data_IF_515566911539
#
_entry.id   IF_515566911539
#
_cell.length_a   1.000
_cell.length_b   1.000
_cell.length_c   1.000
_cell.angle_alpha   90.00
_cell.angle_beta   90.00
_cell.angle_gamma   90.00
#
_symmetry.space_group_name_H-M   'P 1'
#
loop_
_entity.id
_entity.type
_entity.pdbx_description
1 polymer ?
#
# COMPACT_ATOMS: atom_id res chain seq x y z
N UNK A 1 -1.72 -52.41 72.33
CA UNK A 1 -0.37 -52.03 72.75
C UNK A 1 -0.50 -51.72 71.07
N UNK A 2 -0.48 -50.71 70.44
CA UNK A 2 0.13 -49.32 70.94
C UNK A 2 1.31 -49.27 70.45
N UNK A 3 2.10 -48.72 69.49
CA UNK A 3 2.55 -47.20 69.37
C UNK A 3 3.11 -46.80 67.63
N UNK A 4 2.46 -45.57 66.99
CA UNK A 4 3.00 -44.66 67.32
C UNK A 4 3.71 -44.60 66.08
N UNK A 5 3.10 -43.66 64.85
CA UNK A 5 3.52 -42.33 64.26
C UNK A 5 4.34 -41.18 64.84
N UNK A 6 5.56 -40.51 64.12
CA UNK A 6 5.52 -38.88 63.97
C UNK A 6 5.21 -38.34 62.48
N UNK A 7 3.95 -37.88 62.19
CA UNK A 7 4.03 -36.34 61.08
C UNK A 7 5.41 -35.87 61.49
N UNK A 8 5.52 -35.52 59.92
CA UNK A 8 6.53 -34.66 59.82
C UNK A 8 5.40 -33.56 58.60
N UNK A 9 4.52 -32.67 58.91
CA UNK A 9 4.09 -31.76 57.90
C UNK A 9 5.02 -30.75 57.63
N UNK A 10 5.26 -30.85 56.10
CA UNK A 10 6.21 -29.95 55.24
C UNK A 10 5.48 -29.53 54.41
N UNK A 11 5.20 -28.01 53.79
CA UNK A 11 4.62 -27.41 53.15
C UNK A 11 4.40 -27.86 51.83
N UNK A 12 3.35 -28.30 51.46
CA UNK A 12 2.95 -28.73 50.09
C UNK A 12 3.18 -27.06 49.30
N UNK A 13 3.85 -26.56 48.55
CA UNK A 13 4.24 -25.59 47.56
C UNK A 13 3.16 -26.04 46.69
N UNK A 14 1.89 -25.58 46.50
CA UNK A 14 1.16 -25.53 45.35
C UNK A 14 1.84 -24.76 44.61
N UNK A 15 2.43 -25.72 43.30
CA UNK A 15 2.97 -24.90 41.93
C UNK A 15 1.35 -24.72 41.59
N UNK A 16 1.38 -23.43 41.37
CA UNK A 16 0.58 -22.77 40.65
C UNK A 16 0.47 -23.01 39.15
N UNK A 17 0.11 -24.11 38.51
CA UNK A 17 0.06 -24.09 37.38
C UNK A 17 -0.52 -23.19 36.59
N UNK A 18 0.11 -22.11 36.35
CA UNK A 18 -0.72 -21.62 35.15
C UNK A 18 -0.37 -22.43 33.35
N UNK A 19 -2.01 -22.23 33.21
CA UNK A 19 -2.29 -22.99 32.24
C UNK A 19 -0.98 -22.30 30.88
N UNK A 20 -0.07 -23.47 30.49
CA UNK A 20 0.74 -23.25 29.53
C UNK A 20 -0.06 -23.65 28.15
N UNK A 21 0.23 -22.44 27.40
CA UNK A 21 -0.36 -22.84 25.45
C UNK A 21 0.94 -22.82 25.17
N UNK A 22 0.70 -23.98 24.12
CA UNK A 22 1.22 -24.69 23.23
C UNK A 22 0.98 -24.50 22.04
N UNK A 23 2.13 -24.35 20.80
CA UNK A 23 1.96 -24.28 19.70
C UNK A 23 2.77 -25.33 18.96
N UNK A 24 1.98 -26.11 17.63
CA UNK A 24 2.67 -26.65 16.68
C UNK A 24 3.11 -26.31 15.82
N UNK A 25 4.20 -26.51 15.42
CA UNK A 25 4.92 -26.34 14.13
C UNK A 25 4.32 -26.43 13.04
N UNK A 26 4.31 -25.94 11.84
CA UNK A 26 3.77 -25.94 10.53
C UNK A 26 4.42 -26.16 9.74
N UNK A 27 4.51 -26.97 8.53
CA UNK A 27 5.37 -27.03 7.10
C UNK A 27 6.08 -25.88 6.55
N UNK A 28 7.56 -25.56 7.16
CA UNK A 28 8.09 -24.07 6.13
C UNK A 28 7.77 -23.16 7.31
N UNK A 29 7.08 -23.40 8.63
CA UNK A 29 7.74 -22.24 9.57
C UNK A 29 8.57 -22.06 9.91
N UNK A 30 9.02 -20.71 10.34
CA UNK A 30 10.02 -20.27 11.27
C UNK A 30 9.76 -19.73 12.80
N UNK A 31 10.62 -19.12 13.48
CA UNK A 31 10.40 -18.45 14.73
C UNK A 31 9.96 -16.97 14.13
N UNK A 32 10.74 -16.61 12.84
CA UNK A 32 10.23 -15.05 12.31
C UNK A 32 8.91 -15.40 12.29
N UNK A 33 8.56 -16.39 11.36
CA UNK A 33 6.63 -16.49 11.04
C UNK A 33 5.68 -16.77 12.11
N UNK A 34 5.82 -17.56 13.15
CA UNK A 34 5.64 -17.26 14.40
C UNK A 34 5.49 -16.53 15.63
N UNK A 35 6.54 -15.68 15.52
CA UNK A 35 6.77 -14.76 16.53
C UNK A 35 5.79 -13.56 15.79
N UNK A 36 5.52 -13.09 14.53
CA UNK A 36 5.20 -12.00 13.79
C UNK A 36 3.49 -12.34 13.63
N UNK A 37 2.72 -13.83 13.92
CA UNK A 37 0.91 -14.43 14.28
C UNK A 37 1.12 -13.59 15.30
N UNK A 38 1.98 -14.28 16.81
CA UNK A 38 1.56 -13.75 17.87
C UNK A 38 2.02 -12.73 18.41
N UNK A 39 1.91 -11.39 17.67
CA UNK A 39 2.81 -10.17 17.50
C UNK A 39 4.05 -10.01 18.83
N UNK A 40 4.34 -10.82 18.50
CA UNK A 40 5.99 -10.66 19.31
C UNK A 40 7.29 -9.76 18.56
N UNK A 41 7.65 -9.18 19.29
CA UNK A 41 8.80 -7.78 18.48
C UNK A 41 10.14 -8.46 17.89
N UNK A 42 10.39 -9.45 18.20
CA UNK A 42 11.54 -10.09 18.27
C UNK A 42 11.72 -11.67 18.65
N UNK A 43 11.79 -12.56 17.54
CA UNK A 43 11.75 -14.26 17.73
C UNK A 43 12.44 -14.96 18.55
N UNK A 44 13.84 -14.23 19.00
CA UNK A 44 14.69 -14.10 19.94
C UNK A 44 14.11 -14.40 21.34
N UNK A 45 13.08 -13.55 21.84
CA UNK A 45 12.49 -14.16 22.37
C UNK A 45 11.12 -15.01 23.07
N UNK A 46 10.64 -15.42 21.64
CA UNK A 46 9.77 -16.57 21.56
C UNK A 46 10.63 -17.83 22.04
N UNK A 47 11.95 -17.97 21.49
CA UNK A 47 13.09 -18.67 21.29
C UNK A 47 13.28 -18.89 23.39
N UNK A 48 13.70 -17.64 23.52
CA UNK A 48 13.74 -17.93 25.28
C UNK A 48 12.75 -18.56 25.78
N UNK A 49 12.02 -17.66 25.54
CA UNK A 49 10.36 -18.18 26.05
C UNK A 49 9.81 -19.78 26.16
N UNK A 50 10.41 -20.15 25.23
CA UNK A 50 9.90 -21.85 24.97
C UNK A 50 11.43 -22.80 25.52
N UNK A 51 12.44 -22.01 25.67
CA UNK A 51 13.82 -23.03 25.71
C UNK A 51 13.95 -22.72 26.97
N UNK A 52 13.11 -22.01 27.84
CA UNK A 52 13.33 -21.40 29.90
C UNK A 52 12.06 -23.00 30.36
N UNK A 53 11.50 -23.16 29.26
CA UNK A 53 9.74 -24.16 29.27
C UNK A 53 10.20 -25.56 28.94
N UNK A 54 11.01 -25.77 28.26
CA UNK A 54 10.72 -27.14 27.52
C UNK A 54 11.78 -27.73 28.09
N UNK A 55 11.74 -29.23 27.83
CA UNK A 55 12.78 -30.53 28.10
C UNK A 55 14.27 -30.18 27.25
N UNK A 56 15.27 -30.82 27.67
CA UNK A 56 16.69 -30.57 27.24
C UNK A 56 16.49 -30.73 25.67
N UNK A 57 15.53 -32.11 25.17
CA UNK A 57 15.38 -32.52 23.68
C UNK A 57 14.70 -31.62 22.69
N UNK A 58 13.86 -30.98 23.91
CA UNK A 58 13.39 -29.58 22.38
C UNK A 58 13.43 -28.16 22.42
N UNK A 59 14.97 -28.07 23.17
CA UNK A 59 15.43 -26.52 23.16
C UNK A 59 15.41 -26.24 21.45
N UNK A 60 14.80 -25.30 21.01
CA UNK A 60 15.84 -24.54 19.80
C UNK A 60 16.46 -24.13 19.95
N UNK A 61 17.58 -24.41 19.05
CA UNK A 61 19.20 -24.00 19.03
C UNK A 61 19.30 -22.57 18.66
N UNK A 62 20.70 -22.21 19.01
CA UNK A 62 20.46 -20.59 18.68
C UNK A 62 20.67 -20.03 17.00
N UNK A 63 21.10 -21.10 15.96
CA UNK A 63 20.13 -20.83 14.40
C UNK A 63 18.51 -20.35 14.46
N UNK A 64 17.93 -20.92 15.31
CA UNK A 64 16.42 -21.14 15.54
C UNK A 64 15.45 -21.74 14.62
N UNK A 65 16.54 -22.86 13.72
CA UNK A 65 15.60 -23.72 13.60
C UNK A 65 14.72 -24.84 14.01
N UNK A 66 13.46 -25.15 13.45
CA UNK A 66 12.13 -25.61 13.77
C UNK A 66 11.77 -27.07 12.67
N UNK A 67 11.64 -28.30 13.79
CA UNK A 67 11.15 -29.43 13.18
C UNK A 67 9.38 -29.19 12.97
N UNK A 68 9.08 -29.70 11.79
CA UNK A 68 7.39 -30.10 11.64
C UNK A 68 7.02 -30.53 13.14
N UNK A 69 5.73 -30.25 13.19
CA UNK A 69 5.11 -30.82 14.64
C UNK A 69 5.78 -30.27 15.67
N UNK A 70 6.85 -29.67 16.09
CA UNK A 70 7.85 -29.65 17.28
C UNK A 70 6.36 -29.18 18.05
N UNK A 71 6.59 -28.58 19.11
CA UNK A 71 5.46 -28.53 20.52
C UNK A 71 6.39 -27.40 20.72
N UNK A 72 6.06 -26.36 20.62
CA UNK A 72 6.58 -24.41 21.37
C UNK A 72 5.77 -24.19 22.21
N UNK A 73 6.54 -23.44 23.46
CA UNK A 73 5.76 -23.03 24.36
C UNK A 73 5.55 -22.04 23.93
N UNK A 74 4.46 -21.19 23.63
CA UNK A 74 4.29 -19.48 23.72
C UNK A 74 3.86 -18.83 24.77
N UNK A 75 4.17 -17.85 24.87
CA UNK A 75 3.39 -16.57 25.59
C UNK A 75 1.89 -16.20 25.55
N UNK A 76 1.38 -15.98 26.70
CA UNK A 76 -0.25 -15.35 26.32
C UNK A 76 -0.32 -13.80 26.39
N UNK A 77 -1.59 -14.03 26.10
CA UNK A 77 -1.68 -12.02 25.49
C UNK A 77 -1.11 -10.94 26.16
N UNK A 78 -0.96 -11.18 28.21
CA UNK A 78 -0.52 -10.00 29.00
C UNK A 78 1.28 -10.58 28.93
N UNK A 79 1.57 -11.42 28.85
CA UNK A 79 2.70 -11.87 28.91
C UNK A 79 3.59 -11.80 27.23
N UNK A 80 3.16 -11.28 26.25
CA UNK A 80 3.42 -10.78 24.85
C UNK A 80 3.43 -9.32 25.13
N UNK A 81 2.75 -8.94 26.06
CA UNK A 81 2.28 -7.02 26.18
C UNK A 81 3.60 -6.96 27.15
N UNK A 82 4.25 -7.70 28.12
CA UNK A 82 5.08 -7.26 28.62
C UNK A 82 6.61 -7.95 28.30
N UNK A 83 6.71 -8.59 27.64
CA UNK A 83 8.03 -8.83 26.80
C UNK A 83 8.48 -7.90 25.76
N UNK A 84 7.12 -7.32 24.62
CA UNK A 84 7.53 -6.22 24.03
C UNK A 84 7.88 -4.95 24.72
N UNK A 85 7.37 -4.72 26.01
CA UNK A 85 8.13 -3.82 26.37
C UNK A 85 9.20 -3.54 26.81
N UNK A 86 9.50 -4.59 27.36
CA UNK A 86 11.37 -5.48 27.47
C UNK A 86 12.10 -5.08 26.45
N UNK A 87 11.91 -5.40 25.34
CA UNK A 87 12.27 -5.82 23.76
C UNK A 87 12.47 -4.17 23.85
N UNK A 88 11.66 -3.35 23.89
CA UNK A 88 11.38 -2.00 23.63
C UNK A 88 12.53 -1.18 24.80
N UNK A 89 12.57 -1.53 25.95
CA UNK A 89 13.70 -0.66 26.53
C UNK A 89 15.08 -1.09 26.29
N UNK A 90 15.08 -2.49 25.97
CA UNK A 90 16.29 -2.96 25.71
C UNK A 90 16.91 -2.28 24.17
N UNK A 91 16.15 -1.95 23.06
CA UNK A 91 16.28 -1.80 21.77
C UNK A 91 16.23 -2.49 20.82
N UNK A 92 15.57 -3.91 20.93
CA UNK A 92 15.90 -4.78 20.32
C UNK A 92 14.59 -5.28 19.44
N UNK A 93 13.89 -4.42 19.18
CA UNK A 93 12.79 -4.15 18.76
C UNK A 93 12.80 -4.16 17.16
N UNK A 94 12.97 -5.53 16.31
CA UNK A 94 12.62 -5.59 14.78
C UNK A 94 11.33 -4.62 14.25
N UNK A 95 10.28 -4.27 14.89
CA UNK A 95 9.48 -3.50 13.64
C UNK A 95 8.84 -1.79 14.67
N UNK A 96 8.91 -1.18 13.90
CA UNK A 96 9.19 0.66 13.68
C UNK A 96 7.45 0.58 14.78
N UNK A 97 7.73 1.53 15.55
CA UNK A 97 6.94 2.01 16.16
C UNK A 97 6.31 3.61 15.22
N UNK A 98 5.25 4.33 14.65
CA UNK A 98 5.00 5.06 13.98
C UNK A 98 4.57 6.02 15.15
N UNK A 99 4.98 6.90 15.51
CA UNK A 99 3.87 8.36 16.50
C UNK A 99 2.68 8.65 16.05
N UNK A 100 2.00 8.28 17.13
CA UNK A 100 0.64 8.31 17.20
C UNK A 100 -0.28 7.14 16.30
N UNK A 101 0.76 5.89 15.79
CA UNK A 101 0.40 4.89 15.17
C UNK A 101 0.19 5.52 13.87
N UNK A 102 0.83 6.46 12.81
CA UNK A 102 0.68 6.75 11.76
C UNK A 102 1.93 6.89 11.32
N UNK A 103 2.42 6.48 9.92
CA UNK A 103 3.05 6.78 9.20
C UNK A 103 3.09 8.20 8.52
N UNK A 104 4.55 9.04 9.33
CA UNK A 104 4.75 10.62 8.89
C UNK A 104 4.55 10.77 7.65
N UNK A 105 3.56 11.77 7.34
CA UNK A 105 4.10 12.17 5.84
C UNK A 105 4.60 13.44 5.70
N UNK A 106 6.03 13.40 5.22
CA UNK A 106 6.37 14.94 4.78
C UNK A 106 6.59 15.22 3.68
N UNK A 107 5.66 16.19 3.42
CA UNK A 107 5.72 16.23 1.62
C UNK A 107 7.09 16.92 1.37
N UNK A 108 8.18 17.45 2.03
CA UNK A 108 9.41 18.16 0.93
C UNK A 108 10.00 16.62 0.94
N UNK A 109 9.82 15.89 1.27
CA UNK A 109 10.41 14.01 0.53
C UNK A 109 9.95 13.62 -0.35
N UNK A 110 8.80 14.23 -0.70
CA UNK A 110 7.76 13.57 -2.10
C UNK A 110 9.10 14.46 -3.24
N UNK A 111 9.18 15.67 -3.23
CA UNK A 111 10.20 15.90 -4.19
C UNK A 111 11.25 15.04 -5.00
N UNK A 112 11.17 15.30 -6.29
CA UNK A 112 11.88 14.68 -6.89
C UNK A 112 10.98 13.66 -8.12
N UNK A 113 12.37 13.06 -8.96
CA UNK A 113 11.57 12.32 -10.53
C UNK A 113 11.27 10.77 -9.37
N UNK A 114 10.23 10.71 -10.31
CA UNK A 114 9.54 8.82 -10.06
C UNK A 114 9.45 8.51 -11.30
N UNK A 115 10.21 7.55 -11.55
CA UNK A 115 9.55 6.08 -13.07
C UNK A 115 8.37 5.01 -12.50
N UNK A 116 7.17 5.83 -13.37
CA UNK A 116 6.81 4.41 -13.44
C UNK A 116 6.36 3.98 -14.23
N UNK A 117 5.54 2.10 -14.02
CA UNK A 117 5.73 1.12 -15.10
C UNK A 117 4.30 0.52 -14.83
N UNK A 118 3.68 0.38 -15.51
CA UNK A 118 2.21 -0.41 -15.73
C UNK A 118 2.33 -1.03 -16.50
N UNK A 119 1.88 -2.63 -16.05
CA UNK A 119 1.78 -3.67 -17.29
C UNK A 119 0.22 -3.92 -16.90
N UNK A 120 -0.40 -4.57 -17.90
CA UNK A 120 -2.07 -5.27 -18.25
C UNK A 120 -1.49 -6.66 -18.63
N UNK A 121 -2.30 -7.81 -17.82
CA UNK A 121 -2.47 -9.32 -18.68
C UNK A 121 -3.81 -9.73 -18.69
N UNK A 122 -3.88 -10.27 -19.68
CA UNK A 122 -5.19 -10.78 -19.91
C UNK A 122 -5.21 -12.43 -19.74
N UNK A 123 -5.88 -13.24 -18.84
CA UNK A 123 -5.57 -14.72 -18.97
C UNK A 123 -4.22 -15.13 -19.22
N UNK A 124 -3.23 -14.31 -18.32
CA UNK A 124 -1.80 -14.64 -18.45
C UNK A 124 -1.14 -14.44 -19.49
N UNK A 125 -1.70 -13.90 -20.82
CA UNK A 125 -0.88 -12.83 -21.83
C UNK A 125 -0.85 -11.45 -21.25
N UNK A 126 0.48 -11.69 -21.33
CA UNK A 126 0.83 -10.24 -21.09
C UNK A 126 0.38 -9.07 -22.70
N UNK A 127 -0.26 -8.13 -22.40
CA UNK A 127 -0.82 -7.30 -23.53
C UNK A 127 -0.28 -6.03 -23.57
N UNK A 128 0.23 -5.26 -23.26
CA UNK A 128 0.63 -3.68 -23.07
C UNK A 128 1.62 -3.66 -21.69
N UNK A 129 2.48 -3.00 -21.80
CA UNK A 129 3.21 -2.19 -20.64
C UNK A 129 3.58 -0.68 -21.14
N UNK A 130 3.18 0.04 -20.08
CA UNK A 130 3.36 1.72 -20.12
C UNK A 130 3.94 2.17 -18.86
N UNK A 131 4.88 3.14 -19.45
CA UNK A 131 5.99 3.62 -18.41
C UNK A 131 5.65 5.29 -18.79
N UNK A 132 6.13 5.82 -17.66
CA UNK A 132 6.29 7.65 -17.80
C UNK A 132 6.80 8.06 -16.36
N UNK A 133 7.48 9.09 -16.58
CA UNK A 133 8.20 10.05 -15.22
C UNK A 133 7.24 10.55 -14.67
N UNK A 134 7.13 11.09 -13.76
CA UNK A 134 6.84 12.04 -12.64
C UNK A 134 7.45 12.89 -11.98
N UNK A 135 7.19 14.14 -12.17
CA UNK A 135 8.13 14.84 -11.58
C UNK A 135 7.37 15.89 -10.01
N UNK A 136 7.74 16.21 -9.30
CA UNK A 136 7.37 16.67 -7.92
C UNK A 136 8.27 17.82 -7.23
N UNK A 137 8.07 19.18 -7.29
CA UNK A 137 8.74 20.20 -6.89
C UNK A 137 8.04 20.78 -5.94
N UNK A 138 8.32 21.04 -4.28
CA UNK A 138 7.84 21.32 -3.49
C UNK A 138 8.29 23.01 -3.87
N UNK A 139 6.96 23.65 -3.40
CA UNK A 139 6.69 25.58 -3.38
C UNK A 139 6.82 26.00 -2.39
N UNK A 140 6.20 25.77 -1.32
CA UNK A 140 5.72 25.98 0.05
C UNK A 140 4.40 25.79 0.63
N UNK A 141 4.63 25.72 1.60
CA UNK A 141 3.81 25.79 2.64
C UNK A 141 3.07 27.25 3.42
N UNK A 142 1.47 27.34 3.01
CA UNK A 142 0.63 28.34 3.41
C UNK A 142 -0.30 27.86 3.81
N UNK A 143 -1.27 28.75 5.28
CA UNK A 143 -2.43 28.05 5.48
C UNK A 143 -2.68 26.93 5.62
N UNK A 144 -1.79 25.92 6.60
CA UNK A 144 -1.77 24.66 6.63
C UNK A 144 -2.01 23.41 5.81
N UNK A 145 -1.61 23.77 4.52
CA UNK A 145 -1.66 23.61 3.04
C UNK A 145 0.08 23.51 2.26
N UNK A 146 0.16 22.10 1.44
CA UNK A 146 1.43 22.31 1.13
C UNK A 146 1.15 22.49 -0.21
N UNK A 147 2.06 23.33 -1.39
CA UNK A 147 1.83 23.56 -2.61
C UNK A 147 3.15 23.19 -3.04
N UNK A 148 2.94 21.86 -3.92
CA UNK A 148 3.79 21.10 -4.88
C UNK A 148 3.52 21.46 -6.08
N UNK A 149 4.69 21.33 -7.16
CA UNK A 149 4.52 21.41 -8.47
C UNK A 149 4.46 19.81 -8.75
N UNK A 150 3.77 19.55 -9.96
CA UNK A 150 3.45 18.33 -10.36
C UNK A 150 3.47 18.40 -12.03
N UNK A 151 4.15 17.19 -12.88
CA UNK A 151 4.64 17.43 -14.50
C UNK A 151 4.61 15.70 -14.48
N UNK A 152 4.29 14.99 -15.68
CA UNK A 152 4.67 14.35 -16.13
C UNK A 152 5.52 14.29 -17.37
N UNK A 153 5.82 12.65 -17.62
CA UNK A 153 6.83 13.16 -18.73
C UNK A 153 7.33 11.85 -19.45
N UNK A 154 7.64 11.72 -21.01
CA UNK A 154 8.13 10.57 -21.06
C UNK A 154 8.06 8.99 -21.29
N UNK A 155 6.60 9.10 -21.85
CA UNK A 155 5.47 8.24 -22.05
C UNK A 155 6.34 7.49 -23.24
N UNK A 156 6.66 6.02 -22.92
CA UNK A 156 6.92 4.99 -23.57
C UNK A 156 5.24 3.73 -23.40
N UNK A 157 5.37 3.16 -25.00
CA UNK A 157 4.86 1.84 -24.46
C UNK A 157 5.36 0.84 -24.82
N UNK A 158 5.82 -0.35 -24.37
CA UNK A 158 6.05 -1.50 -24.97
C UNK A 158 7.79 -1.02 -24.86
N UNK A 159 8.08 -0.26 -23.84
CA UNK A 159 9.70 0.15 -24.37
C UNK A 159 9.83 1.58 -25.07
N UNK A 160 9.46 1.34 -26.14
CA UNK A 160 9.63 2.14 -27.40
C UNK A 160 8.85 3.83 -27.41
N UNK A 161 9.37 4.71 -27.54
CA UNK A 161 8.96 5.95 -27.87
C UNK A 161 7.56 5.81 -28.14
N UNK A 162 6.46 6.66 -28.30
CA UNK A 162 5.34 6.58 -28.71
C UNK A 162 5.24 6.74 -30.17
N UNK A 163 5.45 5.81 -31.19
CA UNK A 163 5.31 6.18 -32.57
C UNK A 163 3.65 5.80 -33.21
N UNK A 164 2.84 5.81 -32.52
CA UNK A 164 1.32 5.79 -32.85
C UNK A 164 1.47 7.15 -32.46
N UNK A 165 0.45 8.14 -33.97
CA UNK A 165 -0.51 9.14 -33.70
C UNK A 165 -1.23 9.54 -32.20
N UNK A 166 -1.58 8.99 -31.81
CA UNK A 166 -2.28 9.33 -30.58
C UNK A 166 -1.29 9.49 -29.46
N UNK A 167 -0.50 8.90 -29.29
CA UNK A 167 0.51 8.87 -27.96
C UNK A 167 1.40 10.11 -28.04
N UNK A 168 1.88 10.12 -29.77
CA UNK A 168 2.31 11.92 -29.31
C UNK A 168 1.59 12.98 -29.40
N UNK A 169 0.44 12.78 -29.59
CA UNK A 169 -1.24 13.51 -29.05
C UNK A 169 -1.05 13.61 -27.52
N UNK A 170 -1.41 12.64 -27.01
CA UNK A 170 -1.18 12.64 -25.18
C UNK A 170 0.25 13.72 -24.90
N UNK A 171 1.61 13.01 -25.56
CA UNK A 171 3.03 13.67 -25.23
C UNK A 171 2.51 15.34 -25.30
N UNK A 172 1.75 15.86 -26.24
CA UNK A 172 1.55 17.28 -26.99
C UNK A 172 0.63 18.12 -25.53
N UNK A 173 -0.61 17.13 -25.41
CA UNK A 173 -1.66 17.50 -24.09
C UNK A 173 -0.57 17.75 -23.04
N UNK A 174 0.23 17.02 -22.82
CA UNK A 174 0.71 16.79 -20.72
C UNK A 174 1.98 18.04 -21.30
N UNK A 175 3.09 18.42 -22.42
CA UNK A 175 2.93 19.96 -22.61
C UNK A 175 2.54 21.28 -22.82
N UNK A 176 1.44 21.09 -22.82
CA UNK A 176 0.21 22.51 -22.38
C UNK A 176 -0.20 22.61 -21.21
N UNK A 177 -0.46 21.15 -20.74
CA UNK A 177 -1.00 21.23 -18.66
C UNK A 177 -0.31 21.25 -17.82
N UNK A 178 1.22 20.95 -18.13
CA UNK A 178 1.96 20.86 -17.26
C UNK A 178 2.91 22.12 -17.12
N UNK A 179 3.67 22.82 -16.17
CA UNK A 179 3.37 21.77 -14.56
C UNK A 179 1.88 23.12 -14.16
N UNK A 180 1.28 22.06 -13.37
CA UNK A 180 0.35 22.01 -12.44
C UNK A 180 0.69 22.50 -10.70
N UNK A 181 0.26 22.92 -9.84
CA UNK A 181 0.77 22.68 -8.78
C UNK A 181 -0.62 22.17 -7.78
N UNK A 182 -0.73 21.05 -7.06
CA UNK A 182 -1.11 20.58 -6.88
C UNK A 182 -1.29 21.44 -5.04
N UNK A 183 -2.27 21.12 -4.22
CA UNK A 183 -2.54 21.16 -3.17
C UNK A 183 -2.75 20.13 -2.05
N UNK A 184 -2.11 20.05 -1.09
CA UNK A 184 -2.02 18.87 0.00
C UNK A 184 -2.42 19.17 1.32
N UNK A 185 -3.00 18.59 2.28
CA UNK A 185 -3.08 18.78 3.37
C UNK A 185 -2.12 18.03 4.22
N UNK A 186 -2.16 18.34 5.38
CA UNK A 186 -0.98 17.70 6.56
C UNK A 186 -1.04 16.54 7.11
N UNK A 187 -2.45 15.81 5.87
CA UNK A 187 -2.66 14.44 6.85
C UNK A 187 -2.57 13.80 5.13
N UNK A 188 -1.65 14.50 4.24
CA UNK A 188 -1.52 14.17 2.92
C UNK A 188 -2.74 13.65 1.84
N UNK A 189 -3.79 14.29 2.21
CA UNK A 189 -4.51 14.14 1.19
C UNK A 189 -4.75 15.50 -0.25
N UNK A 190 -5.08 14.95 -1.55
CA UNK A 190 -4.90 15.97 -2.42
C UNK A 190 -6.49 16.64 -2.09
N UNK A 191 -6.06 18.06 -1.89
CA UNK A 191 -7.48 18.92 -1.51
C UNK A 191 -7.77 20.01 -2.62
N UNK A 192 -7.28 20.30 -3.74
CA UNK A 192 -7.14 21.47 -4.41
C UNK A 192 -6.15 21.20 -5.68
N UNK A 193 -6.59 21.58 -6.78
CA UNK A 193 -5.20 21.47 -8.04
C UNK A 193 -5.63 22.78 -8.87
N UNK A 194 -4.24 23.94 -9.18
CA UNK A 194 -4.21 25.25 -9.47
C UNK A 194 -3.36 24.97 -10.67
N UNK A 195 -3.91 25.36 -11.84
CA UNK A 195 -3.00 25.53 -13.30
C UNK A 195 -2.38 26.73 -13.20
N UNK A 196 -1.26 27.14 -14.45
CA UNK A 196 0.26 27.88 -14.07
C UNK A 196 -0.40 29.02 -15.05
N UNK A 197 -1.36 28.23 -16.19
CA UNK A 197 -1.97 29.10 -17.31
C UNK A 197 -3.32 29.81 -17.04
N UNK A 198 -3.72 30.50 -17.71
CA UNK A 198 -5.26 30.77 -17.77
C UNK A 198 -5.66 29.06 -18.23
N UNK A 199 -7.00 29.17 -18.09
CA UNK A 199 -7.53 27.81 -18.47
C UNK A 199 -8.11 28.00 -19.97
N UNK A 200 -8.53 29.32 -20.29
CA UNK A 200 -8.57 29.64 -21.55
C UNK A 200 -7.58 29.21 -22.59
N UNK A 201 -6.85 29.96 -22.12
CA UNK A 201 -4.79 30.13 -22.95
C UNK A 201 -4.78 28.31 -23.43
N UNK A 202 -4.72 27.49 -22.15
CA UNK A 202 -4.91 25.76 -22.25
C UNK A 202 -5.62 25.78 -23.16
N UNK A 203 -6.72 25.70 -22.83
CA UNK A 203 -7.93 25.53 -24.20
C UNK A 203 -7.39 25.82 -25.81
N UNK A 204 -7.14 26.49 -25.83
CA UNK A 204 -7.05 27.28 -26.85
C UNK A 204 -5.28 26.55 -28.08
N UNK A 205 -4.25 26.63 -27.13
CA UNK A 205 -3.17 25.93 -27.34
C UNK A 205 -3.37 23.77 -27.21
N UNK A 206 -4.27 23.63 -27.17
CA UNK A 206 -4.82 22.62 -26.89
C UNK A 206 -5.62 22.16 -28.33
N UNK A 207 -6.52 23.48 -28.15
CA UNK A 207 -7.25 23.51 -30.26
C UNK A 207 -6.20 23.77 -31.30
N UNK A 208 -5.20 24.33 -30.96
CA UNK A 208 -3.76 24.21 -31.82
C UNK A 208 -2.87 23.00 -32.56
N UNK A 209 -3.69 22.08 -31.34
CA UNK A 209 -3.35 20.66 -31.26
C UNK A 209 -3.53 19.76 -33.06
N UNK A 210 -4.74 20.25 -33.72
CA UNK A 210 -5.69 19.98 -34.47
C UNK A 210 -4.92 20.12 -35.55
N UNK A 211 -3.96 21.35 -35.67
CA UNK A 211 -3.38 21.49 -36.81
C UNK A 211 -2.52 20.87 -37.54
N UNK A 212 -1.99 20.04 -36.55
CA UNK A 212 -0.65 18.96 -36.40
C UNK A 212 -1.41 17.28 -36.25
N UNK A 213 -2.86 17.13 -35.79
CA UNK A 213 -3.02 15.56 -35.66
C UNK A 213 -4.75 15.50 -36.80
N UNK A 214 -4.36 15.09 -37.59
CA UNK A 214 -5.55 15.34 -38.43
C UNK A 214 -6.28 13.59 -38.46
N UNK A 215 -7.51 13.87 -38.04
CA UNK A 215 -8.57 12.86 -38.47
C UNK A 215 -9.30 12.39 -36.93
N UNK A 216 -10.70 12.16 -37.41
CA UNK A 216 -12.10 12.37 -36.61
C UNK A 216 -11.47 12.08 -35.34
N UNK A 217 -10.84 10.69 -35.21
CA UNK A 217 -10.54 10.30 -34.04
C UNK A 217 -10.02 11.02 -33.02
N UNK A 218 -8.40 11.91 -33.61
CA UNK A 218 -8.21 12.92 -33.08
C UNK A 218 -8.41 14.00 -32.46
N UNK A 219 -9.18 14.55 -33.29
CA UNK A 219 -10.19 15.52 -33.05
C UNK A 219 -11.18 15.57 -31.65
N UNK A 220 -12.14 14.18 -31.88
CA UNK A 220 -12.61 13.68 -30.69
C UNK A 220 -12.05 13.88 -29.39
N UNK A 221 -10.79 13.28 -29.45
CA UNK A 221 -9.82 12.89 -28.19
C UNK A 221 -9.43 14.63 -27.81
N UNK A 222 -9.10 15.44 -28.46
CA UNK A 222 -8.76 16.92 -28.25
C UNK A 222 -10.21 17.54 -27.61
N UNK A 223 -11.49 17.15 -28.50
CA UNK A 223 -12.40 17.49 -27.53
C UNK A 223 -13.27 17.50 -26.24
N UNK A 224 -12.27 15.87 -26.59
CA UNK A 224 -13.21 15.79 -24.94
C UNK A 224 -11.63 16.10 -23.82
N UNK A 225 -10.45 16.22 -24.02
CA UNK A 225 -9.55 17.12 -23.25
C UNK A 225 -9.82 18.19 -22.76
N UNK A 226 -10.68 18.72 -23.91
CA UNK A 226 -10.90 20.44 -23.41
C UNK A 226 -12.17 20.60 -22.46
N UNK A 227 -12.77 19.48 -22.60
CA UNK A 227 -13.95 19.69 -21.68
C UNK A 227 -13.93 19.29 -20.14
N UNK A 228 -12.66 18.49 -20.41
CA UNK A 228 -12.21 17.84 -18.77
C UNK A 228 -11.53 19.25 -18.49
N UNK A 229 -10.56 19.79 -19.33
CA UNK A 229 -9.71 21.28 -18.49
C UNK A 229 -10.64 22.46 -18.28
N UNK A 230 -11.96 22.97 -18.87
CA UNK A 230 -13.09 23.57 -18.78
C UNK A 230 -13.79 23.66 -17.36
N UNK A 231 -13.76 22.62 -16.82
CA UNK A 231 -14.09 22.04 -15.84
C UNK A 231 -13.46 21.88 -14.63
N UNK A 232 -12.89 22.93 -13.61
CA UNK A 232 -12.07 22.40 -12.42
C UNK A 232 -12.70 21.28 -11.49
N UNK A 233 -13.55 21.09 -11.81
CA UNK A 233 -14.05 19.76 -10.39
C UNK A 233 -13.34 18.26 -11.16
N UNK A 234 -14.19 18.48 -12.69
CA UNK A 234 -13.63 17.25 -13.93
C UNK A 234 -11.97 16.89 -13.97
N UNK A 235 -11.06 18.51 -13.86
CA UNK A 235 -9.92 18.15 -13.88
C UNK A 235 -9.47 18.12 -12.78
N UNK A 236 -9.67 18.16 -11.05
CA UNK A 236 -9.23 17.93 -9.98
C UNK A 236 -9.27 16.01 -10.10
N UNK A 237 -10.89 15.59 -10.02
CA UNK A 237 -10.74 14.47 -9.93
C UNK A 237 -10.15 13.58 -10.91
N UNK A 238 -10.23 14.07 -12.68
CA UNK A 238 -8.95 12.72 -13.09
C UNK A 238 -7.27 13.29 -12.75
N UNK A 239 -7.19 14.44 -12.31
CA UNK A 239 -5.49 14.05 -11.62
C UNK A 239 -6.19 13.18 -10.46
N UNK A 240 -6.55 13.29 -9.41
CA UNK A 240 -6.85 12.63 -8.19
C UNK A 240 -6.51 11.23 -8.42
N UNK A 241 -7.80 10.78 -9.34
CA UNK A 241 -7.59 9.36 -10.13
C UNK A 241 -6.42 8.87 -10.85
N UNK A 242 -5.25 9.88 -10.83
CA UNK A 242 -4.30 9.16 -11.26
C UNK A 242 -3.59 7.73 -10.37
N UNK A 243 -3.62 6.59 -10.54
CA UNK A 243 -3.14 5.78 -9.89
C UNK A 243 -1.77 6.03 -8.96
N UNK A 244 -0.80 6.08 -9.55
CA UNK A 244 0.38 6.82 -8.97
C UNK A 244 0.29 8.24 -7.60
N UNK A 245 -0.73 8.86 -8.10
CA UNK A 245 -0.95 10.14 -7.05
C UNK A 245 -2.24 8.93 -5.97
N UNK A 246 -2.92 8.15 -5.93
CA UNK A 246 -3.23 7.86 -4.73
C UNK A 246 -2.72 6.69 -4.49
N UNK A 247 -1.48 6.24 -4.82
CA UNK A 247 -0.34 5.59 -4.22
C UNK A 247 0.77 6.36 -3.83
N UNK A 248 0.78 8.05 -4.15
CA UNK A 248 1.93 8.62 -2.95
C UNK A 248 1.15 9.20 -2.18
N UNK A 249 -0.17 9.68 -2.34
CA UNK A 249 -1.02 10.60 -1.65
C UNK A 249 -2.41 9.74 -1.06
N UNK A 250 -2.97 10.28 0.21
CA UNK A 250 -4.06 9.86 0.59
C UNK A 250 -3.80 8.85 1.93
N UNK A 251 -4.87 8.15 1.76
CA UNK A 251 -5.49 7.23 2.86
C UNK A 251 -3.85 6.15 3.64
N UNK A 252 -3.23 5.99 2.76
CA UNK A 252 -1.97 4.99 3.12
C UNK A 252 -1.41 5.91 4.58
N UNK A 253 -1.20 7.78 4.35
CA UNK A 253 -0.40 8.11 5.84
C UNK A 253 -1.62 7.82 6.76
N UNK A 254 -2.98 7.65 6.64
CA UNK A 254 -3.98 7.93 7.53
C UNK A 254 -3.81 6.37 8.38
N UNK A 255 -3.89 5.38 7.92
CA UNK A 255 -3.49 4.32 8.19
C UNK A 255 -3.30 4.16 9.66
N UNK A 256 -4.22 4.09 10.57
CA UNK A 256 -4.26 3.90 12.24
C UNK A 256 -3.03 2.42 12.30
N UNK A 257 -1.91 2.36 12.72
CA UNK A 257 -1.42 1.34 13.11
C UNK A 257 -1.56 1.00 14.72
N UNK A 258 -1.96 -0.44 15.03
CA UNK A 258 -2.06 -1.37 16.48
C UNK A 258 -1.01 -1.99 16.15
N UNK A 259 0.50 -1.71 16.82
CA UNK A 259 1.46 -2.65 16.60
C UNK A 259 2.33 -2.57 15.31
N UNK A 260 2.27 -3.28 14.66
CA UNK A 260 2.52 -3.86 12.77
C UNK A 260 1.93 -3.90 11.83
N UNK A 261 0.00 -4.02 12.41
CA UNK A 261 -0.73 -3.82 11.36
C UNK A 261 -1.69 -2.66 11.35
N UNK A 262 -2.24 -2.26 10.83
CA UNK A 262 -3.38 -1.16 10.85
C UNK A 262 -4.71 -1.90 10.85
N UNK A 263 -5.22 -0.95 11.56
CA UNK A 263 -6.72 -0.99 11.30
C UNK A 263 -7.55 -1.14 10.01
N UNK A 264 -8.05 -1.98 10.05
CA UNK A 264 -8.65 -1.76 8.73
C UNK A 264 -9.59 -0.59 8.14
N UNK A 265 -9.18 -0.41 6.50
CA UNK A 265 -9.65 1.17 6.06
C UNK A 265 -10.71 1.28 5.18
N UNK A 266 -11.01 2.31 4.12
CA UNK A 266 -11.38 1.99 3.05
C UNK A 266 -10.44 3.12 2.26
N UNK A 267 -10.64 2.92 1.00
CA UNK A 267 -9.12 3.62 -0.12
C UNK A 267 -10.19 2.89 -1.45
N UNK A 268 -9.69 4.24 -2.40
CA UNK A 268 -10.44 3.76 -4.14
C UNK A 268 -8.93 4.12 -4.46
N UNK A 269 -9.54 2.78 -5.81
CA UNK A 269 -8.41 2.92 -6.34
C UNK A 269 -8.55 2.93 -8.02
N UNK A 270 -7.86 3.54 -8.78
CA UNK A 270 -8.59 3.84 -10.73
C UNK A 270 -7.68 2.71 -11.37
N UNK A 271 -7.38 1.22 -10.73
CA UNK A 271 -6.50 -0.03 -11.59
C UNK A 271 -7.27 0.06 -12.84
N UNK A 272 -8.49 0.50 -12.94
CA UNK A 272 -9.24 -0.09 -14.72
C UNK A 272 -9.63 1.27 -15.70
N UNK A 273 -8.71 2.93 -15.21
CA UNK A 273 -8.41 3.60 -15.72
C UNK A 273 -9.22 3.29 -17.32
N UNK A 274 -10.01 4.32 -18.41
CA UNK A 274 -10.73 5.51 -17.39
C UNK A 274 -11.90 5.21 -16.88
N UNK A 275 -12.18 4.01 -16.05
CA UNK A 275 -13.00 3.27 -15.33
C UNK A 275 -13.21 4.78 -14.05
N UNK A 276 -14.20 4.39 -13.20
CA UNK A 276 -14.76 4.70 -11.67
C UNK A 276 -13.63 3.60 -10.81
N UNK A 277 -13.06 4.61 -9.92
CA UNK A 277 -12.52 3.90 -9.13
C UNK A 277 -12.95 2.70 -8.41
N UNK A 278 -12.41 1.57 -8.00
CA UNK A 278 -12.80 0.59 -7.12
C UNK A 278 -12.55 0.98 -5.40
N UNK A 279 -13.01 0.67 -4.86
CA UNK A 279 -13.35 0.90 -3.01
C UNK A 279 -13.02 -0.40 -2.97
N UNK A 280 -12.22 -0.47 -2.02
CA UNK A 280 -11.12 -1.06 -1.27
C UNK A 280 -11.09 -1.49 0.41
N UNK A 281 -11.62 -2.55 1.09
CA UNK A 281 -11.03 -2.35 2.42
C UNK A 281 -9.50 -3.06 2.46
N UNK A 282 -8.94 -2.13 2.98
CA UNK A 282 -7.22 -2.38 3.43
C UNK A 282 -6.76 -2.52 4.48
N UNK A 283 -6.13 -3.36 4.76
CA UNK A 283 -4.92 -3.43 6.18
C UNK A 283 -3.65 -3.47 5.80
N UNK A 284 -2.67 -2.24 6.37
CA UNK A 284 -1.52 -2.60 5.96
C UNK A 284 -0.73 -3.44 7.25
N UNK A 285 0.62 -4.14 6.94
CA UNK A 285 1.14 -4.84 7.88
C UNK A 285 2.83 -4.21 7.13
N UNK A 286 3.34 -3.66 8.50
CA UNK A 286 4.68 -3.66 8.46
C UNK A 286 5.35 -4.93 8.66
N UNK A 287 6.57 -5.19 7.56
CA UNK A 287 7.66 -6.05 7.50
C UNK A 287 8.82 -6.07 8.31
N UNK A 288 9.00 -7.35 9.09
CA UNK A 288 10.22 -6.99 9.50
C UNK A 288 11.34 -6.28 9.19
N UNK A 289 12.29 -5.89 10.14
CA UNK A 289 13.72 -5.58 9.35
C UNK A 289 14.74 -6.41 9.42
N UNK A 290 15.20 -6.78 8.05
CA UNK A 290 16.11 -7.60 8.49
C UNK A 290 17.43 -6.71 7.50
N UNK A 291 17.27 -5.81 6.29
CA UNK A 291 18.42 -5.32 5.89
C UNK A 291 18.36 -3.66 6.60
N UNK A 292 19.55 -3.22 6.54
CA UNK A 292 19.60 -1.78 7.14
C UNK A 292 19.28 -0.77 6.43
N UNK A 293 18.62 -0.18 6.61
CA UNK A 293 17.93 1.27 6.23
C UNK A 293 16.79 1.50 5.35
N UNK A 294 15.67 0.39 5.17
CA UNK A 294 14.33 0.72 4.89
C UNK A 294 13.45 0.10 5.50
N UNK A 295 12.29 0.02 5.52
CA UNK A 295 11.39 -0.32 5.82
C UNK A 295 10.10 -0.71 4.77
N UNK A 296 9.93 -1.90 5.00
CA UNK A 296 8.65 -2.56 3.64
C UNK A 296 7.57 -2.81 5.03
N UNK A 297 6.03 -1.91 3.87
CA UNK A 297 5.08 -2.33 4.31
C UNK A 297 4.17 -2.84 2.97
N UNK A 298 3.42 -3.96 4.00
CA UNK A 298 2.72 -5.05 2.39
C UNK A 298 1.49 -4.56 3.09
N UNK A 299 0.45 -3.71 1.80
CA UNK A 299 -0.45 -3.26 1.78
C UNK A 299 -1.52 -4.37 1.42
N UNK A 300 -2.26 -4.93 1.82
CA UNK A 300 -3.42 -5.77 1.02
C UNK A 300 -5.36 -5.62 1.26
N UNK A 301 -5.44 -5.54 -0.01
CA UNK A 301 -6.86 -5.01 -0.57
C UNK A 301 -8.27 -5.91 -1.03
N UNK A 302 -9.06 -5.83 -0.34
CA UNK A 302 -10.27 -6.71 -1.20
C UNK A 302 -11.29 -5.98 -1.49
N UNK A 303 -11.69 -5.89 -2.70
CA UNK A 303 -13.35 -6.25 -2.74
C UNK A 303 -14.08 -6.69 -3.48
N UNK A 304 -15.68 -6.17 -3.10
CA UNK A 304 -16.40 -6.84 -3.70
C UNK A 304 -17.66 -5.61 -3.76
N UNK A 305 -17.36 -5.20 -5.44
CA UNK A 305 -18.45 -4.11 -5.84
C UNK A 305 -19.52 -4.78 -6.75
N UNK A 306 -20.77 -3.92 -6.29
CA UNK A 306 -22.20 -4.70 -6.94
C UNK A 306 -22.08 -4.48 -8.16
N UNK A 307 -21.12 -3.40 -8.53
CA UNK A 307 -21.21 -3.03 -10.08
C UNK A 307 -20.34 -3.34 -10.87
N UNK A 308 -20.97 -3.87 -12.24
CA UNK A 308 -19.94 -4.83 -13.37
C UNK A 308 -19.27 -4.05 -13.84
N UNK A 309 -18.40 -4.75 -14.49
CA UNK A 309 -17.13 -3.92 -15.25
C UNK A 309 -17.60 -2.93 -16.18
N UNK A 310 -18.79 -2.88 -17.03
CA UNK A 310 -19.86 -2.05 -18.21
C UNK A 310 -20.57 -0.78 -17.21
N UNK A 311 -21.10 -0.95 -16.06
CA UNK A 311 -21.09 0.29 -15.47
C UNK A 311 -19.54 0.86 -14.09
N UNK A 312 -18.79 0.13 -13.81
CA UNK A 312 -17.28 0.85 -14.01
C UNK A 312 -16.90 1.97 -15.53
N UNK A 313 -17.39 1.77 -16.51
CA UNK A 313 -16.63 2.02 -17.82
C UNK A 313 -17.93 2.86 -18.29
N UNK A 314 -18.77 2.95 -18.09
CA UNK A 314 -20.21 3.85 -18.75
C UNK A 314 -20.96 4.57 -17.91
N UNK A 315 -21.47 3.68 -16.72
CA UNK A 315 -22.25 4.56 -16.45
C UNK A 315 -21.08 5.68 -15.29
N UNK A 316 -22.13 7.08 -15.01
CA UNK A 316 -21.81 8.07 -13.75
C UNK A 316 -22.17 7.40 -12.49
N UNK A 317 -22.28 6.27 -12.33
CA UNK A 317 -22.71 5.41 -11.06
C UNK A 317 -21.07 5.44 -9.83
N UNK A 318 -21.81 6.55 -8.87
CA UNK A 318 -21.28 6.32 -7.91
C UNK A 318 -21.59 5.08 -6.54
N UNK A 319 -20.13 4.34 -6.15
CA UNK A 319 -20.38 3.76 -5.50
C UNK A 319 -21.52 3.29 -4.16
N UNK A 320 -22.30 2.39 -4.02
CA UNK A 320 -23.52 2.77 -3.07
C UNK A 320 -23.20 1.18 -2.25
N UNK A 321 -22.54 1.90 -0.30
CA UNK A 321 -22.43 0.79 0.63
C UNK A 321 -23.75 -0.25 0.79
N UNK A 322 -24.41 0.62 0.18
CA UNK A 322 -26.03 -0.51 0.51
C UNK A 322 -26.18 -1.20 -0.37
N UNK A 323 -26.12 -1.05 -1.34
CA UNK A 323 -25.95 -1.51 -2.73
C UNK A 323 -26.25 -3.34 -2.51
N UNK A 324 -26.96 -4.16 -2.84
CA UNK A 324 -26.73 -5.58 -2.68
C UNK A 324 -25.78 -5.89 -4.14
N UNK A 325 -24.94 -7.27 -3.79
CA UNK A 325 -24.26 -8.15 -4.35
C UNK A 325 -24.97 -8.95 -5.35
N UNK A 326 -24.64 -9.32 -6.43
CA UNK A 326 -25.12 -10.28 -7.38
C UNK A 326 -24.08 -11.12 -7.85
N UNK A 327 -24.50 -12.11 -8.71
CA UNK A 327 -23.85 -13.14 -9.53
C UNK A 327 -23.07 -12.66 -10.79
N UNK A 328 -22.89 -11.20 -10.98
CA UNK A 328 -22.18 -10.38 -12.01
C UNK A 328 -21.08 -9.30 -11.17
N UNK A 329 -21.53 -8.88 -9.74
CA UNK A 329 -20.91 -8.00 -8.91
C UNK A 329 -19.42 -8.62 -9.28
N UNK A 330 -18.31 -7.74 -9.46
CA UNK A 330 -17.29 -7.55 -9.24
C UNK A 330 -16.89 -7.67 -8.00
N UNK A 331 -15.37 -9.03 -8.41
CA UNK A 331 -14.35 -9.57 -6.68
C UNK A 331 -12.83 -8.94 -6.95
N UNK A 332 -12.54 -8.19 -6.08
CA UNK A 332 -10.90 -7.69 -6.64
C UNK A 332 -10.12 -7.80 -5.24
N UNK A 333 -9.00 -7.93 -5.94
CA UNK A 333 -7.51 -8.06 -4.84
C UNK A 333 -6.42 -6.95 -5.39
N UNK A 334 -6.07 -6.63 -3.82
CA UNK A 334 -5.05 -6.02 -4.19
C UNK A 334 -3.90 -6.26 -3.23
N UNK A 335 -2.41 -6.19 -3.91
CA UNK A 335 -1.02 -6.39 -2.92
C UNK A 335 -0.23 -5.22 -3.49
N UNK A 336 0.14 -4.45 -2.19
CA UNK A 336 1.23 -3.41 -2.41
C UNK A 336 2.41 -3.24 -1.23
N UNK A 337 3.40 -3.63 -1.73
CA UNK A 337 4.80 -3.19 -0.67
C UNK A 337 5.04 -2.17 -1.48
N UNK A 338 5.47 -1.22 -0.37
CA UNK A 338 5.65 0.08 0.60
C UNK A 338 6.95 -0.35 1.01
N UNK A 339 8.12 0.73 0.02
CA UNK A 339 9.34 0.23 0.28
C UNK A 339 10.04 1.80 1.06
N UNK A 340 9.78 2.12 2.28
CA UNK A 340 10.63 3.55 2.56
C UNK A 340 11.62 3.41 3.08
N UNK A 341 12.25 4.47 3.47
CA UNK A 341 13.46 5.20 3.95
C UNK A 341 13.06 5.49 5.44
N UNK A 342 13.88 3.84 6.22
CA UNK A 342 13.94 4.13 7.83
C UNK A 342 14.17 5.27 8.72
N UNK A 343 14.71 6.20 8.08
CA UNK A 343 15.13 7.27 8.83
C UNK A 343 14.02 8.41 8.47
N UNK A 344 13.40 8.84 7.58
CA UNK A 344 12.28 9.71 7.23
C UNK A 344 10.91 9.22 6.72
N UNK A 345 10.11 7.68 6.41
CA UNK A 345 9.53 7.40 5.85
C UNK A 345 9.32 8.00 4.74
N UNK A 346 9.95 8.38 3.67
CA UNK A 346 9.69 8.93 2.57
C UNK A 346 9.93 7.54 1.40
N UNK A 347 8.83 8.04 0.20
CA UNK A 347 8.31 6.64 -0.33
C UNK A 347 9.83 6.48 -1.26
N UNK A 348 10.24 5.04 -1.41
CA UNK A 348 11.59 4.97 -2.32
C UNK A 348 10.94 4.49 -3.48
N UNK A 349 10.03 3.46 -3.12
CA UNK A 349 9.31 2.26 -4.37
C UNK A 349 8.57 1.76 -3.66
N UNK A 350 7.38 1.66 -4.74
CA UNK A 350 5.85 0.30 -4.38
C UNK A 350 6.35 0.14 -5.78
N UNK A 351 5.83 -1.36 -5.54
CA UNK A 351 5.46 -2.42 -6.27
C UNK A 351 3.93 -3.34 -6.18
N UNK A 352 2.81 -2.88 -6.91
CA UNK A 352 1.79 -3.28 -6.73
C UNK A 352 1.27 -4.27 -7.89
N UNK A 353 0.29 -5.38 -7.02
CA UNK A 353 -0.30 -6.37 -8.56
C UNK A 353 -2.02 -6.26 -7.51
N UNK A 354 -2.81 -6.02 -8.93
CA UNK A 354 -4.35 -6.35 -9.05
C UNK A 354 -4.88 -6.95 -9.54
N UNK A 355 -5.94 -8.06 -8.92
CA UNK A 355 -6.52 -8.93 -9.68
C UNK A 355 -8.00 -8.47 -9.35
N UNK A 356 -8.47 -8.90 -11.01
CA UNK A 356 -9.65 -8.60 -10.78
C UNK A 356 -10.65 -9.74 -11.51
N UNK A 357 -11.67 -10.25 -10.90
CA UNK A 357 -12.78 -11.58 -11.66
C UNK A 357 -14.03 -10.82 -11.63
N UNK A 358 -14.53 -11.16 -12.83
CA UNK A 358 -15.57 -11.30 -13.25
C UNK A 358 -16.03 -11.94 -13.85
N UNK A 359 -17.17 -12.73 -13.47
CA UNK A 359 -18.02 -13.93 -14.19
C UNK A 359 -16.60 -14.71 -14.58
N UNK A 360 -16.65 -15.04 -16.30
CA UNK A 360 -15.75 -15.70 -16.99
C UNK A 360 -14.55 -15.46 -17.37
N UNK A 361 -14.21 -13.69 -16.43
CA UNK A 361 -13.30 -12.83 -17.07
C UNK A 361 -12.12 -12.53 -16.08
N UNK A 362 -11.04 -12.77 -15.89
CA UNK A 362 -9.44 -12.40 -15.37
C UNK A 362 -8.72 -11.70 -15.87
N UNK A 363 -8.48 -10.70 -14.96
CA UNK A 363 -7.71 -9.71 -15.34
C UNK A 363 -6.61 -9.14 -14.25
N UNK A 364 -5.09 -9.26 -14.67
CA UNK A 364 -4.01 -8.76 -13.77
C UNK A 364 -3.59 -7.27 -14.42
N UNK A 365 -3.22 -6.18 -13.12
CA UNK A 365 -2.42 -5.07 -13.63
C UNK A 365 -1.25 -5.06 -12.46
N UNK A 366 0.13 -4.82 -13.37
CA UNK A 366 1.11 -4.75 -12.37
C UNK A 366 1.39 -3.25 -12.41
N UNK A 367 1.81 -2.41 -11.51
CA UNK A 367 2.40 -1.29 -11.09
C UNK A 367 3.64 -1.25 -10.61
N UNK A 368 4.86 -0.43 -10.77
CA UNK A 368 5.88 -0.25 -10.36
C UNK A 368 5.60 1.28 -10.04
N UNK A 369 6.25 2.05 -8.96
CA UNK A 369 6.78 3.27 -9.03
C UNK A 369 8.31 3.33 -8.10
N UNK A 370 9.18 3.98 -8.48
CA UNK A 370 10.16 4.05 -8.11
C UNK A 370 11.07 5.55 -8.14
N UNK A 371 11.53 6.08 -6.74
CA UNK A 371 12.44 7.57 -6.82
C UNK A 371 13.66 7.10 -7.51
N UNK A 372 14.21 8.04 -8.18
CA UNK A 372 14.93 8.47 -9.52
C UNK A 372 16.22 9.10 -7.90
N UNK A 373 17.14 8.18 -7.76
CA UNK A 373 18.21 8.73 -6.93
C UNK A 373 19.56 9.42 -8.11
N UNK A 374 19.41 10.74 -8.42
CA UNK A 374 20.59 11.31 -8.59
C UNK A 374 21.54 11.31 -7.86
#
# INVERSE_FOLDING_TARGET
MERNIPNREGPVHEINSKKQNIYFVKSGETLESISESLNLENPTYLRDYHNERCQPFDIIPEEGTLRLLQKIYIPDSEEIIQINALIKQRGESLYHKFSEGKIPFDIEKLQGNYQVKQSESDDEAKKSEYAYTLNFSFIKEKEERYYIDFSMSDFKKDGQEPEEKINTLASAFVRVIYPITFVVDHAGNLTDVQTHKDIGQIIDEIEELKKYHSGSYAASHIDQMKHKIADPQVMFESLKNILAIQFLLGQFYQAVYMRNISVPYNSEFSWLAPASPIRMEMVNQVLSQYESGFLEILQVGKSRDYRTVQELYYTDQEYDPLAKLYSKSLTAEHFAIYSLNSEDFSIRKIKADFKIQIADYEKTITFELEKITE
#
